data_IF_360182374703
#
_entry.id   IF_360182374703
#
_cell.length_a   1.000
_cell.length_b   1.000
_cell.length_c   1.000
_cell.angle_alpha   90.00
_cell.angle_beta   90.00
_cell.angle_gamma   90.00
#
_symmetry.space_group_name_H-M   'P 1'
#
loop_
_entity.id
_entity.type
_entity.pdbx_description
1 polymer ?
#
# COMPACT_ATOMS: atom_id res chain seq x y z
N UNK A 1 6.45 10.78 6.53
CA UNK A 1 8.04 11.24 7.45
C UNK A 1 8.65 11.27 6.10
N UNK A 2 9.73 11.57 6.14
CA UNK A 2 10.62 12.25 4.89
C UNK A 2 12.12 11.46 5.83
N UNK A 3 12.57 9.89 5.53
CA UNK A 3 13.85 9.51 5.99
C UNK A 3 15.24 9.62 5.27
N UNK A 4 15.94 9.40 5.74
CA UNK A 4 17.50 9.14 5.28
C UNK A 4 17.66 10.34 4.79
N UNK A 5 17.82 11.58 5.64
CA UNK A 5 17.97 13.25 5.73
C UNK A 5 19.58 12.67 5.45
N UNK A 6 20.17 11.90 6.42
CA UNK A 6 21.40 11.88 6.42
C UNK A 6 22.60 11.23 5.21
N UNK A 7 21.86 11.36 4.26
CA UNK A 7 22.56 10.68 2.75
C UNK A 7 22.54 11.86 1.62
N UNK A 8 21.67 13.18 2.13
CA UNK A 8 21.29 14.04 0.61
C UNK A 8 21.79 15.16 1.88
N UNK A 9 21.77 16.03 0.95
CA UNK A 9 22.23 18.07 1.71
C UNK A 9 20.62 18.64 1.55
N UNK A 10 20.75 19.66 2.60
CA UNK A 10 19.45 20.90 2.69
C UNK A 10 18.83 20.89 1.18
N UNK A 11 19.51 21.26 -0.01
CA UNK A 11 18.96 21.47 -1.30
C UNK A 11 17.99 20.71 -1.45
N UNK A 12 18.53 19.19 -1.55
CA UNK A 12 18.30 18.29 -2.04
C UNK A 12 16.54 17.92 -1.11
N UNK A 13 16.52 18.31 0.12
CA UNK A 13 16.01 17.91 1.01
C UNK A 13 14.60 18.99 0.76
N UNK A 14 14.90 20.24 0.21
CA UNK A 14 13.87 21.50 -0.23
C UNK A 14 13.16 21.00 -0.99
N UNK A 15 14.58 20.64 -2.01
CA UNK A 15 13.38 19.94 -3.53
C UNK A 15 12.49 18.70 -3.30
N UNK A 16 12.80 17.74 -2.38
CA UNK A 16 11.99 16.76 -2.19
C UNK A 16 10.69 16.97 -1.73
N UNK A 17 10.56 17.94 -0.85
CA UNK A 17 9.73 18.52 0.28
C UNK A 17 8.62 19.70 -0.68
N UNK A 18 9.19 20.36 -1.41
CA UNK A 18 8.63 20.76 -2.38
C UNK A 18 7.49 20.37 -3.56
N UNK A 19 8.06 19.01 -3.77
CA UNK A 19 7.51 18.11 -4.98
C UNK A 19 6.61 17.17 -3.70
N UNK A 20 6.95 16.83 -2.69
CA UNK A 20 5.70 16.12 -1.71
C UNK A 20 4.49 17.16 -1.41
N UNK A 21 4.63 18.72 -0.77
CA UNK A 21 3.53 19.23 -1.07
C UNK A 21 3.15 19.83 -2.14
N UNK A 22 3.61 19.89 -3.14
CA UNK A 22 3.05 19.79 -4.39
C UNK A 22 1.65 19.11 -4.92
N UNK A 23 2.03 17.29 -4.20
CA UNK A 23 1.13 15.97 -4.13
C UNK A 23 0.11 16.52 -3.33
N UNK A 24 0.71 16.52 -1.62
CA UNK A 24 -0.25 16.74 -0.89
C UNK A 24 0.22 18.21 -0.03
N UNK A 25 -0.79 19.19 0.05
CA UNK A 25 0.02 20.42 0.71
C UNK A 25 0.18 20.16 2.33
N UNK A 26 -1.23 19.30 2.44
CA UNK A 26 -2.14 19.23 4.12
C UNK A 26 -1.12 18.14 5.11
N UNK A 27 -0.47 17.57 4.06
CA UNK A 27 0.79 16.24 5.01
C UNK A 27 1.60 16.83 5.79
N UNK A 28 1.93 16.41 7.13
CA UNK A 28 2.97 16.93 7.88
C UNK A 28 4.62 16.52 7.82
N UNK A 29 5.31 16.87 6.71
CA UNK A 29 6.75 16.42 7.10
C UNK A 29 7.72 16.33 7.78
N UNK A 30 7.91 15.20 8.42
CA UNK A 30 8.65 15.15 9.70
C UNK A 30 9.93 14.24 8.83
N UNK A 31 11.35 15.09 9.60
CA UNK A 31 12.54 14.47 8.57
C UNK A 31 13.07 13.54 9.89
N UNK A 32 13.39 12.64 8.99
CA UNK A 32 14.09 11.45 10.02
C UNK A 32 15.29 10.55 10.00
N UNK A 33 16.38 9.99 10.50
CA UNK A 33 17.19 9.26 10.40
C UNK A 33 16.62 7.68 10.64
N UNK A 34 16.65 6.70 10.18
CA UNK A 34 16.57 5.37 10.50
C UNK A 34 15.46 5.04 10.78
N UNK A 35 14.72 6.09 10.65
CA UNK A 35 12.93 6.01 10.44
C UNK A 35 12.59 6.33 12.26
N UNK A 36 13.70 7.00 13.03
CA UNK A 36 13.32 7.46 14.43
C UNK A 36 12.55 8.87 14.32
N UNK A 37 11.47 8.35 15.02
CA UNK A 37 10.21 9.29 15.22
C UNK A 37 9.57 8.83 16.57
N UNK A 38 9.18 10.31 17.68
CA UNK A 38 8.11 9.54 18.19
C UNK A 38 6.97 9.39 18.30
N UNK A 39 6.79 7.88 18.46
CA UNK A 39 5.17 7.28 18.18
C UNK A 39 4.11 7.88 18.04
N UNK A 40 3.96 8.59 18.79
CA UNK A 40 2.03 10.17 19.08
C UNK A 40 2.29 10.89 17.72
N UNK A 41 3.59 11.15 17.00
CA UNK A 41 3.33 11.22 15.48
C UNK A 41 2.83 10.42 14.16
N UNK A 42 2.95 9.66 15.40
CA UNK A 42 2.52 8.05 14.30
C UNK A 42 1.36 7.64 13.80
N UNK A 43 0.74 7.19 15.87
CA UNK A 43 -0.36 7.11 15.81
C UNK A 43 -1.40 8.10 16.49
N UNK A 44 -2.94 8.24 16.03
CA UNK A 44 -3.99 8.73 16.38
C UNK A 44 -3.43 10.06 16.79
N UNK A 45 -3.07 10.61 15.11
CA UNK A 45 -2.97 11.70 14.48
C UNK A 45 -3.83 12.26 13.47
N UNK A 46 -5.30 12.06 13.72
CA UNK A 46 -6.22 12.28 13.53
C UNK A 46 -6.14 12.27 11.61
N UNK A 47 -5.25 11.89 11.03
CA UNK A 47 -5.03 11.46 9.29
C UNK A 47 -6.38 11.54 8.82
N UNK A 48 -7.60 11.40 9.11
CA UNK A 48 -8.81 11.35 8.42
C UNK A 48 -9.96 12.24 9.50
N UNK A 49 -10.25 13.40 8.61
CA UNK A 49 -11.22 14.00 9.22
C UNK A 49 -12.27 14.56 7.72
N UNK A 50 -13.67 13.87 8.47
CA UNK A 50 -14.72 14.10 7.30
C UNK A 50 -14.80 15.20 6.42
N UNK A 51 -14.70 16.32 7.46
CA UNK A 51 -15.12 17.72 7.30
C UNK A 51 -14.08 18.10 6.27
N UNK A 52 -12.46 17.99 6.72
CA UNK A 52 -11.80 18.49 5.32
C UNK A 52 -11.59 17.54 4.52
N UNK A 53 -11.69 16.57 4.63
CA UNK A 53 -11.99 15.84 3.36
C UNK A 53 -13.24 16.04 2.33
N UNK A 54 -14.05 16.00 3.11
CA UNK A 54 -15.32 17.45 1.90
C UNK A 54 -15.41 18.46 1.60
N UNK A 55 -14.40 19.37 2.02
CA UNK A 55 -13.87 20.40 1.62
C UNK A 55 -13.20 20.47 0.75
N UNK A 56 -12.16 19.48 1.04
CA UNK A 56 -11.35 19.43 -0.49
C UNK A 56 -11.81 18.59 -1.64
N UNK A 57 -12.98 17.79 -1.17
CA UNK A 57 -13.47 16.91 -2.84
C UNK A 57 -14.85 16.71 -1.72
N UNK A 58 -15.65 17.37 -2.64
CA UNK A 58 -17.20 17.77 -2.05
C UNK A 58 -17.68 16.00 -2.63
N UNK A 59 -17.01 15.35 -3.66
CA UNK A 59 -17.73 14.62 -4.11
C UNK A 59 -17.23 13.17 -3.65
N UNK A 60 -16.53 13.52 -2.54
CA UNK A 60 -15.77 11.98 -2.27
C UNK A 60 -16.79 11.21 -1.36
N UNK A 61 -18.02 11.21 -0.91
CA UNK A 61 -18.63 10.52 -0.69
C UNK A 61 -19.95 10.03 -1.64
N UNK A 62 -19.66 10.93 -2.69
CA UNK A 62 -20.98 10.33 -4.01
C UNK A 62 -20.15 8.86 -4.68
N UNK A 63 -21.08 7.80 -4.65
CA UNK A 63 -20.48 6.59 -4.58
C UNK A 63 -20.81 6.68 -6.14
N UNK A 64 -21.05 7.43 -6.83
CA UNK A 64 -21.25 7.24 -8.72
C UNK A 64 -20.35 8.29 -9.41
N UNK A 65 -19.63 8.73 -8.38
CA UNK A 65 -17.92 9.57 -9.02
C UNK A 65 -17.17 8.47 -9.64
N UNK A 66 -16.67 8.31 -10.79
CA UNK A 66 -15.66 7.07 -11.18
C UNK A 66 -14.54 7.69 -10.70
N UNK A 67 -13.96 6.71 -9.29
CA UNK A 67 -12.59 6.83 -8.81
C UNK A 67 -11.87 6.44 -10.25
N UNK A 68 -11.09 8.10 -10.93
CA UNK A 68 -9.67 7.38 -12.06
C UNK A 68 -8.87 6.97 -10.94
N UNK A 69 -8.51 5.78 -10.77
CA UNK A 69 -7.26 5.03 -9.93
C UNK A 69 -6.39 5.15 -11.16
N UNK A 70 -4.97 5.49 -11.43
CA UNK A 70 -3.90 5.57 -12.45
C UNK A 70 -3.76 4.07 -13.05
N UNK A 71 -4.51 4.09 -14.35
CA UNK A 71 -4.86 3.19 -15.15
C UNK A 71 -3.85 1.98 -15.41
N UNK A 72 -2.65 2.72 -14.85
CA UNK A 72 -0.98 1.49 -14.96
C UNK A 72 -1.27 0.14 -14.06
N UNK A 73 -2.20 0.95 -12.87
CA UNK A 73 -2.48 -0.04 -11.32
C UNK A 73 -3.84 -0.56 -10.93
N UNK A 74 -3.67 -1.53 -11.52
CA UNK A 74 -5.39 -2.47 -11.27
C UNK A 74 -5.00 -3.11 -10.14
N UNK A 75 -6.32 -3.59 -9.26
CA UNK A 75 -6.75 -4.94 -8.38
C UNK A 75 -7.33 -6.09 -9.20
N UNK A 76 -7.33 -7.39 -9.04
CA UNK A 76 -8.05 -8.42 -8.97
C UNK A 76 -7.86 -9.27 -7.93
N UNK A 77 -9.60 -10.05 -8.03
CA UNK A 77 -9.77 -10.69 -7.11
C UNK A 77 -10.50 -12.00 -7.53
N UNK A 78 -10.35 -12.99 -6.57
CA UNK A 78 -10.80 -14.75 -7.17
C UNK A 78 -11.13 -14.76 -6.14
N UNK A 79 -12.26 -15.72 -6.33
CA UNK A 79 -13.60 -16.41 -5.58
C UNK A 79 -13.51 -18.20 -5.99
N UNK A 80 -13.56 -19.06 -5.35
CA UNK A 80 -13.87 -20.51 -5.42
C UNK A 80 -14.52 -20.71 -4.56
N UNK A 81 -14.55 -22.17 -4.79
CA UNK A 81 -15.38 -23.12 -3.57
C UNK A 81 -14.28 -24.26 -4.02
N UNK A 82 -14.22 -25.01 -2.71
CA UNK A 82 -13.74 -26.09 -2.81
C UNK A 82 -12.19 -25.65 -1.68
N UNK A 83 -11.49 -27.08 -1.64
CA UNK A 83 -10.19 -27.13 -0.79
C UNK A 83 -8.84 -27.36 -2.24
N UNK A 84 -7.92 -26.71 -1.72
CA UNK A 84 -6.83 -26.35 -2.73
C UNK A 84 -5.55 -27.19 -2.42
N UNK A 85 -5.35 -28.08 -3.65
CA UNK A 85 -3.65 -29.07 -3.32
C UNK A 85 -2.59 -28.21 -2.97
N UNK A 86 -1.59 -28.54 -1.94
CA UNK A 86 -0.72 -27.24 -1.27
C UNK A 86 0.24 -27.21 -2.85
N UNK A 87 0.56 -28.67 -3.20
CA UNK A 87 1.87 -28.23 -4.33
C UNK A 87 1.66 -27.90 -5.17
N UNK A 88 -0.08 -27.82 -5.54
CA UNK A 88 -0.24 -27.11 -6.98
C UNK A 88 -0.47 -25.91 -6.77
N UNK A 89 -0.71 -25.64 -5.57
CA UNK A 89 -1.12 -23.62 -5.22
C UNK A 89 0.56 -23.54 -5.06
N UNK A 90 1.06 -24.01 -4.36
CA UNK A 90 2.77 -23.34 -4.28
C UNK A 90 3.45 -23.36 -5.95
N UNK A 91 3.55 -24.55 -6.71
CA UNK A 91 3.65 -24.19 -8.26
C UNK A 91 3.13 -22.86 -8.91
N UNK A 92 1.69 -22.98 -9.03
CA UNK A 92 0.85 -21.60 -9.59
C UNK A 92 1.60 -20.23 -8.75
N UNK A 93 2.07 -20.39 -7.20
CA UNK A 93 2.15 -18.44 -6.64
C UNK A 93 3.88 -18.76 -7.28
N UNK A 94 4.53 -19.87 -7.42
CA UNK A 94 5.99 -19.77 -8.10
C UNK A 94 5.93 -19.18 -9.45
N UNK A 95 5.34 -19.48 -10.00
CA UNK A 95 5.05 -19.46 -11.09
C UNK A 95 4.31 -18.01 -11.64
N UNK A 96 3.44 -17.21 -10.73
CA UNK A 96 2.94 -16.23 -11.00
C UNK A 96 3.77 -15.07 -10.56
N UNK A 97 5.09 -15.51 -9.25
CA UNK A 97 5.77 -14.55 -8.95
C UNK A 97 7.13 -14.60 -9.86
N UNK A 98 7.67 -15.65 -10.86
CA UNK A 98 8.32 -15.46 -12.04
C UNK A 98 7.72 -14.72 -12.57
N UNK A 99 6.93 -14.69 -13.38
CA UNK A 99 6.21 -14.21 -14.59
C UNK A 99 5.78 -12.61 -14.30
N UNK A 100 5.38 -12.17 -13.01
CA UNK A 100 4.38 -11.48 -12.66
C UNK A 100 5.42 -10.31 -11.50
N UNK A 101 6.24 -10.85 -10.98
CA UNK A 101 6.69 -10.46 -9.88
C UNK A 101 7.22 -8.96 -9.78
N UNK A 102 7.82 -8.69 -10.93
CA UNK A 102 8.24 -6.94 -10.79
C UNK A 102 6.87 -6.35 -11.16
N UNK A 103 5.24 -6.68 -11.27
CA UNK A 103 4.54 -6.12 -11.69
C UNK A 103 3.54 -6.06 -10.87
N UNK A 104 3.39 -6.81 -9.38
CA UNK A 104 2.95 -7.55 -8.15
C UNK A 104 3.05 -6.31 -7.11
N UNK A 105 2.38 -5.13 -6.76
CA UNK A 105 3.11 -4.91 -5.78
C UNK A 105 2.38 -5.23 -4.25
N UNK A 106 0.97 -5.65 -4.53
CA UNK A 106 1.03 -6.59 -2.88
C UNK A 106 -0.15 -6.97 -3.34
N UNK A 107 0.01 -8.43 -2.88
CA UNK A 107 -1.09 -9.69 -2.81
C UNK A 107 -1.17 -10.52 -1.46
N UNK A 108 -2.53 -10.65 -1.53
CA UNK A 108 -2.89 -11.58 0.09
C UNK A 108 -3.87 -12.53 -0.48
N UNK A 109 -4.03 -13.03 0.46
CA UNK A 109 -4.77 -14.61 -0.14
C UNK A 109 -5.49 -15.04 1.37
N UNK A 110 -6.53 -15.58 1.32
CA UNK A 110 -6.93 -16.82 2.66
C UNK A 110 -7.23 -17.78 2.01
N UNK A 111 -6.96 -18.94 2.30
CA UNK A 111 -7.52 -20.44 1.10
C UNK A 111 -7.41 -21.46 2.01
N UNK A 112 -8.44 -22.16 1.75
CA UNK A 112 -8.47 -23.27 2.24
C UNK A 112 -7.92 -24.08 1.30
N UNK A 113 -7.18 -25.42 2.03
CA UNK A 113 -5.90 -26.13 1.62
C UNK A 113 -6.26 -27.77 2.43
N UNK A 114 -6.69 -28.39 0.94
CA UNK A 114 -6.92 -30.27 1.55
C UNK A 114 -5.23 -30.38 2.56
N UNK A 115 -6.46 -31.16 3.88
CA UNK A 115 -5.73 -31.41 5.18
C UNK A 115 -5.27 -30.49 5.92
N UNK A 116 -5.56 -29.50 5.99
CA UNK A 116 -4.97 -28.08 7.08
C UNK A 116 -6.52 -27.56 6.86
N UNK A 117 -6.29 -27.93 8.43
CA UNK A 117 -8.02 -27.37 9.20
C UNK A 117 -8.13 -25.92 9.57
N UNK A 118 -6.95 -25.17 9.50
CA UNK A 118 -6.74 -24.09 9.74
C UNK A 118 -6.83 -23.00 8.24
N UNK A 119 -6.76 -21.58 8.03
CA UNK A 119 -6.50 -20.74 7.06
C UNK A 119 -5.64 -20.95 6.75
N UNK A 120 -5.08 -21.23 5.78
CA UNK A 120 -3.70 -21.00 4.92
C UNK A 120 -3.94 -19.56 4.39
N UNK A 121 -3.21 -18.95 5.16
CA UNK A 121 -3.20 -17.32 4.77
C UNK A 121 -1.78 -16.97 4.33
N UNK A 122 -1.38 -16.56 2.94
CA UNK A 122 -0.34 -15.80 2.28
C UNK A 122 -0.09 -14.29 2.06
N UNK A 123 0.99 -13.59 1.79
CA UNK A 123 0.59 -11.91 1.52
C UNK A 123 2.33 -11.93 0.71
N UNK A 124 2.32 -10.98 0.50
CA UNK A 124 3.07 -10.68 0.03
C UNK A 124 3.37 -8.89 -0.79
N UNK A 125 4.62 -8.06 -0.81
CA UNK A 125 5.21 -6.65 -1.02
C UNK A 125 6.09 -6.88 -1.97
N UNK A 126 5.65 -6.80 -3.28
CA UNK A 126 6.40 -6.61 -4.41
C UNK A 126 7.61 -8.02 -4.34
N UNK A 127 9.20 -8.17 -5.20
CA UNK A 127 10.05 -8.86 -5.13
C UNK A 127 10.69 -8.66 -3.79
N UNK A 128 10.48 -9.17 -2.06
CA UNK A 128 11.58 -9.15 -1.03
C UNK A 128 11.13 -10.58 -0.50
#
# INVERSE_FOLDING_TARGET
>A
MLNKIDLVNDQEIAHVESRIKSINGFAPIFHTQNSIIDPKELINIGAFDLEKTLEMDPEFLDTDAEHEHDDRVTSTSMKFEGELNVNKLERYIGKLMREYGEKLFRYKGVLAVKGIDEKYVFQGVHML
#
